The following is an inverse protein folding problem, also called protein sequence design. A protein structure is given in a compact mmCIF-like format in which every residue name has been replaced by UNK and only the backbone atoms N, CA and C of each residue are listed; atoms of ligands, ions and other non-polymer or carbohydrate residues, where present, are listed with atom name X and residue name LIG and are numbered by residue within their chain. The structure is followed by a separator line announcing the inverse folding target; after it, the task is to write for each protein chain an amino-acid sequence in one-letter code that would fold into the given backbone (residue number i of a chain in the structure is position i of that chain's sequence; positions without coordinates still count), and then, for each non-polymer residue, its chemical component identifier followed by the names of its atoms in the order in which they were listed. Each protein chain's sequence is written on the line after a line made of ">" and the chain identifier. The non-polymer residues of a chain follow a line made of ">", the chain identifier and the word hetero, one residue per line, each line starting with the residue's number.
data_IF_831124133509
#
_entry.id   IF_831124133509
#
_cell.length_a   1.000
_cell.length_b   1.000
_cell.length_c   1.000
_cell.angle_alpha   90.00
_cell.angle_beta   90.00
_cell.angle_gamma   90.00
#
_symmetry.space_group_name_H-M   'P 1'
#
loop_
_entity.id
_entity.type
_entity.pdbx_description
1 polymer ?
#
# COMPACT_ATOMS: atom_id res chain seq x y z
N UNK A 1 25.68 21.62 4.41
CA UNK A 1 25.47 21.81 2.47
C UNK A 1 24.04 21.71 2.15
N UNK A 2 23.42 22.83 2.38
CA UNK A 2 21.98 23.17 2.03
C UNK A 2 21.73 24.45 1.45
N UNK A 3 22.66 25.01 1.11
CA UNK A 3 22.97 26.49 0.64
C UNK A 3 22.19 27.38 1.31
N UNK A 4 21.75 27.16 2.84
CA UNK A 4 21.52 28.70 3.28
C UNK A 4 22.56 30.40 4.08
N UNK A 5 23.80 29.66 3.64
CA UNK A 5 24.44 30.51 3.79
C UNK A 5 25.35 30.19 5.19
N UNK A 6 25.01 29.13 5.48
CA UNK A 6 26.28 28.72 6.93
C UNK A 6 26.77 27.76 6.49
N UNK A 7 28.27 27.59 6.80
CA UNK A 7 29.17 27.04 6.39
C UNK A 7 29.26 25.51 6.64
N UNK A 8 29.26 24.43 6.31
CA UNK A 8 29.33 22.92 6.81
C UNK A 8 29.98 22.49 8.22
N UNK A 9 30.99 23.67 8.50
CA UNK A 9 31.78 23.00 9.85
C UNK A 9 30.99 23.83 11.07
N UNK A 10 30.03 24.74 11.00
CA UNK A 10 29.25 25.10 12.03
C UNK A 10 27.79 25.06 11.85
N UNK A 11 27.55 24.17 10.58
CA UNK A 11 26.08 23.70 10.40
C UNK A 11 25.56 22.83 11.33
N UNK A 12 24.50 23.01 11.82
CA UNK A 12 23.83 21.91 12.77
C UNK A 12 23.06 20.90 12.56
N UNK A 13 22.64 21.06 10.82
CA UNK A 13 21.57 20.39 9.76
C UNK A 13 21.91 20.59 8.22
N UNK A 14 23.22 19.46 8.27
CA UNK A 14 23.91 20.15 7.19
C UNK A 14 22.92 19.77 5.62
N UNK A 15 21.74 19.35 5.68
CA UNK A 15 21.32 19.20 4.53
C UNK A 15 19.89 19.55 4.41
N UNK A 16 19.24 20.60 5.68
CA UNK A 16 18.35 21.40 5.91
C UNK A 16 16.87 20.67 5.72
N UNK A 17 17.03 19.60 5.96
CA UNK A 17 15.57 18.91 6.21
C UNK A 17 15.08 18.92 7.63
N UNK A 18 15.41 19.55 8.44
CA UNK A 18 15.10 19.99 10.33
C UNK A 18 15.76 19.31 11.37
N UNK A 19 16.38 18.11 10.72
CA UNK A 19 16.71 17.09 11.78
C UNK A 19 17.91 17.59 11.83
N UNK A 20 18.90 17.75 12.96
CA UNK A 20 20.04 18.59 13.63
C UNK A 20 21.20 17.22 13.19
N UNK A 21 22.19 17.34 12.90
CA UNK A 21 22.83 16.30 12.51
C UNK A 21 23.29 14.62 13.17
N UNK A 22 23.40 15.48 14.59
CA UNK A 22 23.55 15.01 15.84
C UNK A 22 22.33 13.73 16.03
N UNK A 23 21.25 13.80 15.74
CA UNK A 23 19.95 13.29 15.46
C UNK A 23 19.36 12.17 14.41
N UNK A 24 20.18 12.77 13.19
CA UNK A 24 19.65 12.41 11.99
C UNK A 24 20.44 10.99 11.74
N UNK A 25 19.58 10.36 10.97
CA UNK A 25 19.72 9.18 10.41
C UNK A 25 20.72 9.59 8.92
N UNK A 26 20.23 10.53 8.42
CA UNK A 26 20.96 10.73 7.10
C UNK A 26 21.63 12.47 6.99
N UNK A 27 22.90 12.56 7.76
CA UNK A 27 23.74 13.64 7.92
C UNK A 27 23.98 14.73 6.73
N UNK A 28 23.81 14.21 5.45
CA UNK A 28 24.07 14.71 4.08
C UNK A 28 22.97 14.41 2.89
N UNK A 29 21.67 14.03 3.22
CA UNK A 29 20.44 13.81 2.21
C UNK A 29 19.59 14.10 3.49
N UNK A 30 18.89 15.20 3.02
CA UNK A 30 17.62 15.01 3.66
C UNK A 30 16.09 13.88 3.34
N UNK A 31 16.12 13.95 4.47
CA UNK A 31 14.94 12.94 4.94
C UNK A 31 14.36 13.02 6.05
N UNK A 32 13.48 14.31 6.45
CA UNK A 32 12.59 14.72 7.17
C UNK A 32 11.55 13.76 8.18
N UNK A 33 11.40 12.30 7.49
CA UNK A 33 10.52 11.63 8.15
C UNK A 33 11.61 10.32 8.74
N UNK A 34 12.48 10.87 8.76
CA UNK A 34 13.95 9.73 9.36
C UNK A 34 13.34 7.75 9.53
N UNK A 35 12.94 7.81 8.01
CA UNK A 35 12.26 6.52 8.37
C UNK A 35 13.98 5.63 8.24
N UNK A 36 13.57 4.50 8.93
CA UNK A 36 15.04 3.64 9.07
C UNK A 36 14.44 1.79 9.04
N UNK A 37 14.29 1.10 8.32
CA UNK A 37 12.98 0.26 7.59
C UNK A 37 14.02 -0.91 8.70
N UNK A 38 15.15 -1.63 9.00
CA UNK A 38 15.92 -2.22 9.18
C UNK A 38 16.81 -1.80 10.73
N UNK A 39 16.24 -0.73 10.73
CA UNK A 39 16.77 -0.22 12.33
C UNK A 39 18.21 -0.36 12.78
N UNK A 40 19.27 -0.43 11.52
CA UNK A 40 20.68 -0.19 11.68
C UNK A 40 21.56 1.26 12.18
N UNK A 41 20.35 2.07 12.02
CA UNK A 41 21.26 3.64 12.29
C UNK A 41 21.43 4.11 11.08
N UNK A 42 21.32 3.83 9.84
CA UNK A 42 21.30 3.92 8.54
C UNK A 42 19.80 4.64 8.10
N UNK A 43 19.82 5.80 7.83
CA UNK A 43 18.05 6.01 7.09
C UNK A 43 18.27 5.59 6.27
N UNK A 44 16.87 5.40 5.71
CA UNK A 44 16.20 4.79 4.55
C UNK A 44 17.04 5.54 3.06
N UNK A 45 17.16 6.76 3.03
CA UNK A 45 17.56 7.75 2.20
C UNK A 45 18.86 7.79 1.84
N UNK A 46 19.70 7.58 2.69
CA UNK A 46 21.40 6.63 2.64
C UNK A 46 22.43 6.07 3.00
N UNK A 47 20.85 4.71 2.64
CA UNK A 47 21.65 2.85 3.21
C UNK A 47 20.97 2.52 1.97
N UNK A 48 22.46 1.99 1.65
CA UNK A 48 22.14 0.78 0.39
C UNK A 48 21.92 -0.61 0.51
N UNK A 49 21.09 -0.37 1.59
CA UNK A 49 20.27 -2.35 1.71
C UNK A 49 19.30 -1.75 2.73
N UNK A 50 17.95 -1.37 2.50
CA UNK A 50 17.36 -0.80 3.14
C UNK A 50 16.94 -1.40 4.31
N UNK A 51 16.28 -2.51 3.75
CA UNK A 51 16.40 -3.65 4.34
C UNK A 51 16.48 -4.50 4.95
N UNK A 52 17.91 -4.51 5.13
CA UNK A 52 19.15 -5.68 5.64
C UNK A 52 19.33 -6.89 5.47
N UNK A 53 18.46 -7.41 4.31
CA UNK A 53 18.65 -8.18 4.60
C UNK A 53 19.89 -8.99 3.56
N UNK A 54 20.73 -8.61 3.18
CA UNK A 54 22.29 -8.66 2.61
C UNK A 54 21.32 -8.55 0.70
N UNK A 55 20.66 -7.85 1.01
CA UNK A 55 20.69 -7.51 -0.96
C UNK A 55 20.81 -6.42 -1.01
N UNK A 56 21.58 -5.78 -1.95
CA UNK A 56 21.74 -4.54 -2.46
C UNK A 56 20.69 -3.72 -3.08
N UNK A 57 19.92 -2.51 -2.21
CA UNK A 57 18.80 -1.77 -2.84
C UNK A 57 18.75 -2.22 -4.47
N UNK A 58 19.93 -1.73 -5.69
CA UNK A 58 19.82 -1.88 -7.14
C UNK A 58 19.00 -3.12 -7.33
N UNK A 59 19.32 -4.15 -6.29
CA UNK A 59 19.41 -6.05 -6.91
C UNK A 59 18.75 -6.37 -6.34
N UNK A 60 17.41 -5.58 -5.66
CA UNK A 60 16.59 -6.44 -4.60
C UNK A 60 15.55 -6.22 -4.86
N UNK A 61 14.80 -7.18 -5.41
CA UNK A 61 13.00 -7.54 -5.96
C UNK A 61 12.25 -6.78 -5.22
N UNK A 62 12.38 -7.14 -3.56
CA UNK A 62 11.62 -6.51 -2.52
C UNK A 62 12.18 -5.77 -1.57
N UNK A 63 12.63 -4.17 -2.08
CA UNK A 63 13.18 -2.81 -1.72
C UNK A 63 12.86 -2.87 0.21
N UNK A 64 11.84 -3.11 0.59
CA UNK A 64 11.29 -2.84 2.09
C UNK A 64 11.03 -4.21 2.37
N UNK A 65 11.31 -5.03 2.47
CA UNK A 65 10.76 -6.58 3.08
C UNK A 65 11.80 -7.58 2.72
N UNK A 66 12.69 -7.75 3.68
CA UNK A 66 13.67 -8.36 3.42
C UNK A 66 13.48 -9.75 3.23
N UNK A 67 13.86 -10.37 2.06
CA UNK A 67 13.90 -11.93 1.39
C UNK A 67 15.51 -12.11 0.96
N UNK A 68 16.17 -12.88 1.45
CA UNK A 68 17.53 -12.94 0.70
C UNK A 68 17.84 -13.54 0.23
N UNK A 69 16.72 -14.42 0.23
CA UNK A 69 16.35 -15.53 -1.01
C UNK A 69 16.27 -14.91 -2.66
N UNK A 70 15.95 -13.95 -2.58
CA UNK A 70 15.39 -13.25 -4.01
C UNK A 70 14.29 -14.04 -4.53
N UNK A 71 13.20 -14.81 -3.66
CA UNK A 71 12.53 -15.49 -5.05
C UNK A 71 11.17 -14.69 -5.56
N UNK A 72 11.45 -14.81 -6.47
CA UNK A 72 10.18 -14.73 -7.38
C UNK A 72 9.54 -15.61 -8.61
N UNK A 73 8.43 -15.74 -8.16
CA UNK A 73 7.39 -17.04 -8.79
C UNK A 73 6.92 -16.94 -9.56
N UNK A 74 6.68 -15.80 -10.32
CA UNK A 74 5.91 -15.52 -11.91
C UNK A 74 7.18 -14.55 -12.90
N UNK A 75 8.08 -14.51 -12.26
CA UNK A 75 9.33 -13.90 -12.78
C UNK A 75 8.60 -12.52 -13.23
N UNK A 76 8.12 -11.61 -12.84
CA UNK A 76 8.01 -10.54 -13.11
C UNK A 76 8.65 -9.46 -12.61
N UNK A 77 9.38 -9.60 -11.88
CA UNK A 77 10.88 -8.54 -11.14
C UNK A 77 10.56 -8.36 -9.54
N UNK A 78 9.42 -9.02 -9.04
CA UNK A 78 8.91 -8.60 -7.67
C UNK A 78 9.22 -10.09 -6.67
N UNK A 79 9.88 -9.73 -5.80
CA UNK A 79 9.78 -10.92 -4.87
C UNK A 79 8.93 -11.47 -4.07
N UNK A 80 8.42 -12.84 -4.15
CA UNK A 80 6.91 -12.87 -3.53
C UNK A 80 6.84 -12.81 -2.42
N UNK A 81 8.20 -12.26 -1.44
CA UNK A 81 7.63 -11.45 -0.33
C UNK A 81 7.22 -10.05 -0.24
N UNK A 82 6.99 -9.24 -1.54
CA UNK A 82 6.34 -8.30 -1.80
C UNK A 82 5.44 -7.91 -3.02
N UNK A 83 5.30 -9.17 -4.12
CA UNK A 83 4.60 -8.99 -5.01
C UNK A 83 3.05 -9.15 -4.76
N UNK A 84 2.00 -8.42 -4.42
CA UNK A 84 1.08 -8.37 -4.28
C UNK A 84 0.30 -9.28 -5.26
N UNK A 85 0.64 -9.86 -6.66
CA UNK A 85 -0.10 -9.90 -7.56
C UNK A 85 -0.20 -11.63 -7.02
N UNK A 86 0.98 -12.46 -6.46
CA UNK A 86 1.47 -13.58 -5.70
C UNK A 86 1.12 -13.54 -4.44
N UNK A 87 0.76 -12.57 -4.02
CA UNK A 87 0.16 -12.39 -2.27
C UNK A 87 -1.37 -12.27 -2.85
N UNK A 88 -2.04 -11.93 -3.81
CA UNK A 88 -3.77 -12.04 -4.07
C UNK A 88 -3.66 -13.25 -4.45
N UNK A 89 -2.96 -14.54 -4.95
CA UNK A 89 -3.42 -15.68 -5.15
C UNK A 89 -3.45 -16.08 -3.49
N UNK A 90 -2.09 -16.02 -2.41
CA UNK A 90 -2.23 -16.73 -1.47
C UNK A 90 -3.30 -16.17 -0.63
N UNK A 91 -3.64 -14.94 -0.95
CA UNK A 91 -5.02 -13.89 -0.19
C UNK A 91 -6.73 -14.25 -0.53
N UNK A 92 -6.13 -15.14 -2.13
CA UNK A 92 -7.89 -15.78 -2.78
C UNK A 92 -7.63 -16.67 -1.93
N UNK A 93 -6.58 -17.81 -2.14
CA UNK A 93 -6.51 -19.36 -1.16
C UNK A 93 -7.32 -18.95 0.57
N UNK A 94 -6.55 -17.70 1.53
CA UNK A 94 -6.65 -17.68 2.43
C UNK A 94 -7.90 -16.64 2.74
N UNK A 95 -8.67 -15.80 2.16
CA UNK A 95 -9.74 -15.03 2.63
C UNK A 95 -10.50 -15.46 1.51
N UNK A 96 -11.42 -16.77 1.46
CA UNK A 96 -12.34 -16.72 -0.08
C UNK A 96 -13.43 -16.03 -0.08
N UNK A 97 -13.38 -14.85 1.41
CA UNK A 97 -14.96 -14.15 1.52
C UNK A 97 -14.21 -12.76 1.71
N UNK A 98 -13.95 -11.71 1.34
CA UNK A 98 -12.94 -10.65 1.37
C UNK A 98 -13.81 -9.75 2.43
N UNK A 99 -14.78 -9.31 2.56
CA UNK A 99 -15.66 -8.69 2.76
C UNK A 99 -16.63 -9.09 4.01
N UNK A 100 -16.76 -10.13 4.21
CA UNK A 100 -16.87 -11.05 5.43
C UNK A 100 -18.54 -11.16 5.62
N UNK A 101 -19.19 -11.13 4.48
CA UNK A 101 -20.38 -11.24 4.30
C UNK A 101 -21.07 -12.78 4.06
N UNK A 102 -20.55 -13.69 3.77
CA UNK A 102 -20.51 -15.06 3.44
C UNK A 102 -20.77 -15.44 2.34
N UNK A 103 -20.31 -14.40 1.24
CA UNK A 103 -20.83 -14.61 0.22
C UNK A 103 -18.99 -14.47 -0.26
N UNK A 104 -18.28 -15.98 -1.08
CA UNK A 104 -17.21 -16.32 -1.74
C UNK A 104 -16.92 -14.98 -3.16
N UNK A 105 -15.37 -14.48 -2.56
CA UNK A 105 -15.07 -13.51 -3.69
C UNK A 105 -15.71 -13.58 -5.22
N UNK A 106 -15.41 -15.13 -5.66
CA UNK A 106 -16.12 -15.45 -7.07
C UNK A 106 -17.30 -15.21 -7.58
N UNK A 107 -18.21 -15.02 -6.57
CA UNK A 107 -19.93 -15.13 -6.39
C UNK A 107 -19.92 -14.07 -5.69
N UNK A 108 -19.42 -12.82 -5.67
CA UNK A 108 -19.47 -11.89 -4.50
C UNK A 108 -19.80 -10.33 -5.40
N UNK A 109 -21.36 -10.38 -5.47
CA UNK A 109 -21.48 -9.17 -6.78
C UNK A 109 -20.93 -7.82 -6.09
N UNK A 110 -20.86 -7.92 -4.81
CA UNK A 110 -20.08 -6.59 -3.91
C UNK A 110 -18.86 -6.78 -3.24
N UNK A 111 -17.69 -7.23 -4.33
CA UNK A 111 -16.35 -7.99 -3.28
C UNK A 111 -15.89 -6.98 -2.15
N UNK A 112 -16.14 -5.81 -2.30
CA UNK A 112 -15.42 -5.14 -0.75
C UNK A 112 -17.03 -4.59 -0.09
N UNK A 113 -17.79 -4.53 -0.14
CA UNK A 113 -18.97 -4.18 0.57
C UNK A 113 -20.44 -5.20 1.12
N UNK A 114 -19.96 -5.83 2.25
CA UNK A 114 -21.46 -6.68 2.98
C UNK A 114 -22.55 -6.73 2.11
N UNK A 115 -23.06 -7.90 1.82
CA UNK A 115 -24.23 -7.55 0.91
C UNK A 115 -25.05 -9.11 0.97
N UNK A 116 -25.29 -9.80 1.60
CA UNK A 116 -25.33 -11.50 1.77
C UNK A 116 -26.41 -11.43 1.01
N UNK A 117 -27.51 -10.87 0.36
CA UNK A 117 -28.41 -10.92 -0.27
C UNK A 117 -28.14 -10.90 -1.93
N UNK A 118 -26.98 -10.88 -2.08
CA UNK A 118 -26.61 -10.43 -3.33
C UNK A 118 -27.61 -9.98 -4.81
N UNK A 119 -28.40 -8.61 -3.92
CA UNK A 119 -29.59 -8.86 -4.79
C UNK A 119 -28.83 -7.42 -5.93
N UNK A 120 -29.44 -7.68 -7.32
CA UNK A 120 -28.57 -6.93 -8.52
C UNK A 120 -29.89 -6.55 -9.13
N UNK A 121 -30.35 -5.57 -9.10
CA UNK A 121 -31.62 -5.15 -9.86
C UNK A 121 -31.74 -5.57 -11.67
N UNK A 122 -30.59 -5.15 -11.98
CA UNK A 122 -30.59 -4.76 -13.48
C UNK A 122 -29.43 -5.53 -14.18
N UNK A 123 -29.62 -7.02 -12.92
CA UNK A 123 -28.15 -7.39 -13.54
C UNK A 123 -26.76 -7.61 -14.27
N UNK A 124 -26.30 -6.39 -13.97
CA UNK A 124 -25.22 -5.76 -14.74
C UNK A 124 -23.96 -6.95 -13.47
N UNK A 125 -23.98 -7.74 -12.83
CA UNK A 125 -23.10 -7.98 -12.38
C UNK A 125 -22.44 -7.40 -10.77
N UNK A 126 -23.77 -6.19 -10.58
CA UNK A 126 -22.91 -5.07 -9.32
C UNK A 126 -24.41 -4.79 -8.11
N UNK A 127 -24.12 -5.62 -7.29
CA UNK A 127 -24.94 -5.74 -6.27
C UNK A 127 -25.92 -3.94 -5.67
N UNK A 128 -27.16 -4.33 -5.45
CA UNK A 128 -27.27 -2.69 -4.70
C UNK A 128 -26.39 -2.26 -3.73
N UNK A 129 -25.72 -2.82 -2.95
CA UNK A 129 -24.71 -2.20 -1.79
C UNK A 129 -23.66 -1.69 -2.57
N UNK A 130 -22.92 -1.59 -3.76
CA UNK A 130 -21.85 -1.56 -4.17
C UNK A 130 -22.43 -0.84 -6.05
N UNK A 131 -23.42 -0.83 -6.05
CA UNK A 131 -23.66 0.00 -7.51
C UNK A 131 -24.22 1.15 -7.15
N UNK A 132 -24.07 2.40 -7.74
CA UNK A 132 -24.46 3.95 -7.29
C UNK A 132 -25.36 4.30 -8.59
N UNK A 133 -25.72 3.28 -9.36
CA UNK A 133 -26.56 3.66 -10.52
C UNK A 133 -28.02 3.51 -10.22
N UNK A 134 -27.99 1.88 -9.73
CA UNK A 134 -29.40 1.79 -8.52
C UNK A 134 -29.64 2.29 -7.40
N UNK A 135 -28.79 2.70 -6.77
CA UNK A 135 -28.67 3.40 -5.44
C UNK A 135 -29.49 5.16 -6.36
N UNK A 136 -29.65 5.50 -6.99
CA UNK A 136 -30.17 6.53 -7.82
C UNK A 136 -31.55 6.27 -7.93
N UNK A 137 -31.69 5.08 -8.36
CA UNK A 137 -33.21 4.43 -9.05
C UNK A 137 -34.25 4.33 -7.37
N UNK A 138 -33.57 4.01 -6.57
CA UNK A 138 -33.73 3.61 -5.06
C UNK A 138 -35.00 4.49 -4.67
N UNK A 139 -34.50 5.59 -4.60
CA UNK A 139 -35.05 7.13 -4.29
C UNK A 139 -35.76 7.96 -5.42
N UNK A 140 -35.65 7.65 -6.46
CA UNK A 140 -36.99 8.14 -7.69
C UNK A 140 -38.00 7.02 -7.56
N UNK A 141 -37.45 5.66 -7.61
CA UNK A 141 -38.99 5.09 -7.08
C UNK A 141 -39.68 5.48 -5.72
N UNK A 142 -38.98 6.04 -4.89
CA UNK A 142 -40.04 5.99 -3.61
C UNK A 142 -41.16 7.50 -4.24
N UNK A 143 -40.85 8.77 -4.97
CA UNK A 143 -41.52 9.58 -5.31
C UNK A 143 -42.45 9.29 -6.05
N UNK A 144 -42.57 8.05 -6.93
CA UNK A 144 -43.86 7.84 -7.59
C UNK A 144 -44.98 7.38 -6.62
N UNK A 145 -45.12 6.37 -5.53
CA UNK A 145 -45.77 6.42 -4.65
C UNK A 145 -46.36 6.95 -3.97
N UNK A 146 -45.82 8.16 -3.86
CA UNK A 146 -46.84 9.20 -2.78
C UNK A 146 -47.67 10.07 -3.82
N UNK A 147 -47.56 10.46 -4.88
CA UNK A 147 -48.31 11.60 -5.94
C UNK A 147 -49.58 10.18 -6.41
N UNK A 148 -49.84 9.63 -5.69
CA UNK A 148 -51.08 8.59 -6.11
C UNK A 148 -52.67 8.91 -4.94
#
# INVERSE_FOLDING_TARGET
>A
MDQDGIGDTCDTDLDGDGVLNDNDNCPTLANIDQKNTDGDGMGNACDPDIDGDGVPNDTDNCLMIANPNQKDADMDGKGTACDIGEIWLVFSWWSPDLDGDGVPNGQDNCLFTPNPDQKDGDNNGKGYACDLNEKLVSIFSSWWWWNK
#
